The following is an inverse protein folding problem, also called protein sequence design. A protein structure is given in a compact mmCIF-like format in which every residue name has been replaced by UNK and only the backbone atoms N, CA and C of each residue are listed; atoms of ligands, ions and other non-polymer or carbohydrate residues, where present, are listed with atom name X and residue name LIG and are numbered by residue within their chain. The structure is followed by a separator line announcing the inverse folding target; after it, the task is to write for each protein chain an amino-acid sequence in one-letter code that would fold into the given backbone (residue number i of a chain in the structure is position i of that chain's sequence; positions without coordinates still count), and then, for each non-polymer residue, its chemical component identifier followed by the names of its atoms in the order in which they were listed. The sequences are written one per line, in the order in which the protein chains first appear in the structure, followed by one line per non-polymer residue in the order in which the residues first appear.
data_IF_662032847366
#
_entry.id   IF_662032847366
#
_cell.length_a   1.000
_cell.length_b   1.000
_cell.length_c   1.000
_cell.angle_alpha   90.00
_cell.angle_beta   90.00
_cell.angle_gamma   90.00
#
_symmetry.space_group_name_H-M   'P 1'
#
loop_
_entity.id
_entity.type
_entity.pdbx_description
1 polymer ?
#
# COMPACT_ATOMS: atom_id res chain seq x y z
N UNK A 1 -2.19 -9.05 14.88
CA UNK A 1 -2.82 -7.83 14.03
C UNK A 1 -2.91 -7.90 12.92
N UNK A 2 -4.18 -7.27 11.79
CA UNK A 2 -4.49 -7.15 10.82
C UNK A 2 -3.66 -5.87 10.20
N UNK A 3 -2.83 -5.89 9.31
CA UNK A 3 -2.15 -4.68 8.73
C UNK A 3 -3.23 -4.27 7.36
N UNK A 4 -3.61 -2.89 7.76
CA UNK A 4 -4.78 -2.60 6.66
C UNK A 4 -3.71 -1.59 5.40
N UNK A 5 -4.48 -1.34 4.35
CA UNK A 5 -3.86 -1.00 3.13
C UNK A 5 -3.53 0.59 3.92
N UNK A 6 -4.28 1.32 4.80
CA UNK A 6 -3.53 2.58 5.17
C UNK A 6 -2.65 2.34 6.07
N UNK A 7 -2.53 1.30 6.87
CA UNK A 7 -0.77 1.26 7.16
C UNK A 7 0.35 1.16 6.63
N UNK A 8 -0.17 0.01 5.33
CA UNK A 8 1.56 0.36 4.66
C UNK A 8 1.73 1.45 3.81
N UNK A 9 0.32 2.77 3.54
CA UNK A 9 0.98 3.89 2.76
C UNK A 9 1.52 4.70 3.51
N UNK A 10 0.85 4.55 5.31
CA UNK A 10 1.77 5.27 6.32
C UNK A 10 3.08 5.22 6.44
N UNK A 11 3.45 3.98 6.16
CA UNK A 11 4.72 3.20 6.15
C UNK A 11 5.53 3.70 5.10
N UNK A 12 4.85 3.91 3.74
CA UNK A 12 5.32 4.58 2.44
C UNK A 12 5.76 5.77 2.58
N UNK A 13 4.77 6.64 3.24
CA UNK A 13 4.89 8.02 3.22
C UNK A 13 6.03 8.62 4.50
N UNK A 14 6.35 7.40 5.31
CA UNK A 14 7.35 7.71 6.28
C UNK A 14 9.05 7.52 5.44
N UNK A 15 9.08 6.77 4.66
CA UNK A 15 9.90 6.35 3.55
C UNK A 15 10.13 7.38 2.84
N UNK A 16 9.45 8.17 2.22
CA UNK A 16 9.62 8.89 1.17
C UNK A 16 9.97 9.97 2.04
N UNK A 17 9.18 10.39 3.07
CA UNK A 17 9.73 11.65 3.91
C UNK A 17 11.31 11.64 4.42
N UNK A 18 12.04 10.32 4.61
CA UNK A 18 13.37 10.11 5.32
C UNK A 18 14.44 9.83 3.80
N UNK A 19 13.92 9.41 2.50
CA UNK A 19 14.51 9.59 1.15
C UNK A 19 14.62 11.28 1.13
N UNK A 20 13.64 12.08 1.53
CA UNK A 20 13.75 13.29 1.21
C UNK A 20 15.02 14.04 1.95
N UNK A 21 15.24 13.80 3.21
CA UNK A 21 16.01 14.38 4.21
C UNK A 21 17.36 13.62 4.17
N UNK A 22 17.30 12.81 3.65
CA UNK A 22 18.78 11.68 3.24
C UNK A 22 20.00 12.25 2.67
N UNK A 23 20.71 12.72 3.17
CA UNK A 23 21.70 13.63 3.04
C UNK A 23 22.79 12.33 1.82
N UNK A 24 23.27 11.41 2.18
CA UNK A 24 23.33 10.61 1.04
C UNK A 24 23.02 9.60 0.28
N UNK A 25 23.24 9.72 -0.80
CA UNK A 25 22.35 9.01 -2.06
C UNK A 25 22.16 7.62 -1.69
N UNK A 26 22.65 6.91 -1.10
CA UNK A 26 23.04 5.37 -0.70
C UNK A 26 21.66 5.31 0.13
N UNK A 27 21.55 6.25 1.00
CA UNK A 27 20.45 6.21 1.95
C UNK A 27 19.00 6.36 1.45
N UNK A 28 19.09 7.91 0.44
CA UNK A 28 18.08 7.77 -0.27
C UNK A 28 17.60 6.71 -1.27
N UNK A 29 18.21 6.14 -1.57
CA UNK A 29 17.66 4.88 -2.22
C UNK A 29 17.56 3.99 -1.94
N UNK A 30 17.59 3.39 -0.68
CA UNK A 30 17.12 2.69 0.37
C UNK A 30 16.19 3.21 0.69
N UNK A 31 15.63 4.21 1.47
CA UNK A 31 14.58 4.81 1.58
C UNK A 31 13.10 4.92 0.54
N UNK A 32 13.75 5.05 -0.85
CA UNK A 32 13.29 4.78 -1.89
C UNK A 32 12.52 3.51 -2.43
N UNK A 33 13.50 2.41 -1.86
CA UNK A 33 13.43 1.02 -2.07
C UNK A 33 12.23 0.32 -0.88
N UNK A 34 12.13 0.74 -0.19
CA UNK A 34 11.32 0.52 1.41
C UNK A 34 10.21 1.44 0.90
N UNK A 35 9.94 2.73 0.33
CA UNK A 35 8.90 3.31 0.08
C UNK A 35 7.63 2.49 -1.26
N UNK A 36 8.74 2.04 -2.12
CA UNK A 36 8.01 1.28 -3.21
C UNK A 36 7.69 -0.11 -2.77
N UNK A 37 8.54 -0.91 -1.80
CA UNK A 37 8.03 -2.27 -1.12
C UNK A 37 6.57 -1.72 -0.12
N UNK A 38 6.73 -1.02 0.41
CA UNK A 38 5.36 -0.40 1.34
C UNK A 38 4.38 -0.31 0.38
N UNK A 39 4.44 0.52 -0.71
CA UNK A 39 3.08 1.09 -1.72
C UNK A 39 2.81 -0.12 -2.56
N UNK A 40 3.78 -0.91 -3.17
CA UNK A 40 3.28 -2.34 -3.88
C UNK A 40 2.80 -3.13 -2.68
N UNK A 41 2.65 -3.28 -1.78
CA UNK A 41 1.62 -4.35 -0.44
C UNK A 41 0.47 -3.47 -0.16
N UNK A 42 0.15 -2.06 -0.40
CA UNK A 42 -0.62 -1.43 -0.26
C UNK A 42 -1.64 -1.89 -1.16
N UNK A 43 -0.93 -1.49 -2.48
CA UNK A 43 -1.75 -2.06 -3.56
C UNK A 43 -2.69 -2.84 -3.55
N UNK A 44 -2.07 -3.84 -3.77
CA UNK A 44 -2.38 -5.81 -3.35
C UNK A 44 -3.31 -5.88 -2.77
N UNK A 45 -3.85 -5.27 -1.68
CA UNK A 45 -4.60 -5.38 -0.14
C UNK A 45 -5.64 -4.59 -1.09
N UNK A 46 -5.26 -3.39 -1.72
CA UNK A 46 -7.01 -2.63 -2.57
C UNK A 46 -7.14 -3.25 -2.72
N UNK A 47 -5.88 -4.39 -4.27
CA UNK A 47 -6.64 -4.69 -5.60
C UNK A 47 -7.77 -5.94 -4.87
N UNK A 48 -7.26 -6.14 -3.75
CA UNK A 48 -7.84 -7.63 -3.07
C UNK A 48 -9.27 -6.67 -2.18
N UNK A 49 -9.40 -5.90 -1.84
CA UNK A 49 -10.40 -5.12 -1.39
C UNK A 49 -11.62 -5.00 -2.39
N UNK A 50 -11.37 -4.03 -3.46
CA UNK A 50 -11.86 -4.21 -4.65
C UNK A 50 -12.61 -5.35 -5.46
N UNK A 51 -11.60 -6.48 -5.42
CA UNK A 51 -12.08 -7.63 -5.95
C UNK A 51 -12.90 -8.56 -4.88
N UNK A 52 -13.30 -8.20 -3.76
CA UNK A 52 -13.89 -8.49 -2.54
C UNK A 52 -15.25 -7.91 -2.79
N UNK A 53 -15.46 -6.51 -2.87
CA UNK A 53 -16.57 -5.85 -3.08
C UNK A 53 -17.10 -6.17 -4.63
N UNK A 54 -16.72 -6.28 -5.47
CA UNK A 54 -17.24 -6.33 -6.89
C UNK A 54 -17.81 -7.90 -6.83
N UNK A 55 -17.29 -9.14 -6.72
CA UNK A 55 -18.08 -10.41 -6.08
C UNK A 55 -19.13 -10.13 -5.35
N UNK A 56 -19.32 -9.38 -3.90
CA UNK A 56 -20.34 -9.19 -3.37
C UNK A 56 -21.18 -8.15 -3.93
N UNK A 57 -21.12 -7.35 -5.09
CA UNK A 57 -22.23 -6.73 -5.51
C UNK A 57 -22.91 -7.53 -6.57
N UNK A 58 -21.78 -8.20 -7.32
CA UNK A 58 -22.56 -9.08 -8.24
C UNK A 58 -23.55 -10.64 -7.55
N UNK A 59 -22.95 -10.65 -6.11
CA UNK A 59 -23.67 -11.43 -5.36
C UNK A 59 -25.32 -11.37 -5.44
N UNK A 60 -25.44 -10.18 -4.69
CA UNK A 60 -26.43 -9.04 -4.17
C UNK A 60 -27.28 -8.86 -5.73
N UNK A 61 -26.50 -8.74 -7.02
CA UNK A 61 -27.64 -8.51 -7.44
C UNK A 61 -28.27 -9.64 -8.56
N UNK A 62 -27.57 -11.08 -7.94
CA UNK A 62 -28.02 -12.35 -8.64
C UNK A 62 -29.13 -12.82 -7.98
N UNK A 63 -29.40 -11.94 -6.33
CA UNK A 63 -30.29 -12.86 -5.61
C UNK A 63 -31.14 -11.61 -5.28
N UNK A 64 -31.30 -10.80 -5.89
CA UNK A 64 -32.77 -10.30 -6.64
C UNK A 64 -33.20 -10.60 -7.73
#
# INVERSE_FOLDING_TARGET
MSLTSNFYLARAAESAREAEQAMLENVRERCLRSEAAWRSMAERLLSSEVGRSRQAAEKAARLD
#
